data_IF_171738308904
#
_entry.id   IF_171738308904
#
_cell.length_a   1.000
_cell.length_b   1.000
_cell.length_c   1.000
_cell.angle_alpha   90.00
_cell.angle_beta   90.00
_cell.angle_gamma   90.00
#
_symmetry.space_group_name_H-M   'P 1'
#
loop_
_entity.id
_entity.type
_entity.pdbx_description
1 polymer ?
#
# COMPACT_ATOMS: atom_id res chain seq x y z
N UNK A 1 -28.97 -0.26 -52.38
CA UNK A 1 -29.03 0.01 -53.60
C UNK A 1 -27.88 0.70 -54.06
N UNK A 2 -26.69 -0.08 -54.18
CA UNK A 2 -25.54 0.02 -55.04
C UNK A 2 -25.68 0.33 -56.49
N UNK A 3 -25.12 1.21 -57.12
CA UNK A 3 -23.51 0.99 -57.62
C UNK A 3 -22.81 1.59 -58.66
N UNK A 4 -21.58 1.57 -59.21
CA UNK A 4 -20.77 2.46 -59.98
C UNK A 4 -19.80 3.20 -59.61
N UNK A 5 -18.22 3.10 -59.79
CA UNK A 5 -18.17 2.37 -60.71
C UNK A 5 -16.27 2.61 -60.51
N UNK A 6 -15.51 1.09 -60.52
CA UNK A 6 -13.97 1.25 -60.32
C UNK A 6 -13.12 1.02 -61.78
N UNK A 7 -12.17 0.93 -61.50
CA UNK A 7 -10.81 1.23 -62.30
C UNK A 7 -10.24 2.16 -63.10
N UNK A 8 -8.83 2.03 -63.28
CA UNK A 8 -7.67 1.82 -62.81
C UNK A 8 -6.49 2.03 -63.81
N UNK A 9 -5.38 2.46 -63.17
CA UNK A 9 -3.98 2.05 -63.71
C UNK A 9 -3.21 2.86 -64.68
N UNK A 10 -1.99 2.92 -63.96
CA UNK A 10 -0.42 3.03 -64.69
C UNK A 10 0.09 4.83 -64.99
N UNK A 11 1.63 4.89 -64.72
CA UNK A 11 2.64 3.99 -64.34
C UNK A 11 3.88 5.00 -63.85
N UNK A 12 5.03 5.40 -63.08
CA UNK A 12 5.71 5.76 -62.67
C UNK A 12 6.97 5.65 -63.59
N UNK A 13 8.31 6.45 -63.75
CA UNK A 13 8.92 6.52 -63.16
C UNK A 13 10.16 7.65 -63.29
N UNK A 14 11.24 7.72 -62.01
CA UNK A 14 12.53 7.94 -61.85
C UNK A 14 12.49 9.22 -61.88
N UNK A 15 13.83 10.44 -61.09
CA UNK A 15 15.33 10.20 -60.84
C UNK A 15 15.39 11.14 -59.73
N UNK A 16 16.73 10.52 -58.84
CA UNK A 16 17.85 11.47 -58.37
C UNK A 16 17.84 12.84 -58.01
N UNK A 17 18.29 12.79 -56.34
CA UNK A 17 19.38 12.89 -55.07
C UNK A 17 19.95 14.83 -56.03
N UNK A 18 20.15 15.59 -54.55
CA UNK A 18 21.75 15.70 -54.04
C UNK A 18 21.63 16.30 -52.73
N UNK A 19 22.48 16.40 -51.93
CA UNK A 19 23.05 17.20 -50.38
C UNK A 19 24.08 17.69 -50.92
N UNK A 20 24.30 19.02 -49.93
CA UNK A 20 25.76 19.92 -50.37
C UNK A 20 25.02 20.70 -48.74
N UNK A 21 26.46 20.49 -47.88
CA UNK A 21 26.74 20.80 -46.64
C UNK A 21 27.87 22.18 -46.92
N UNK A 22 27.58 23.14 -45.93
CA UNK A 22 28.91 23.96 -45.91
C UNK A 22 28.98 24.53 -44.47
N UNK A 23 30.49 24.26 -44.05
CA UNK A 23 31.04 24.93 -42.72
C UNK A 23 31.69 26.38 -43.13
N UNK A 24 31.34 27.17 -41.97
CA UNK A 24 32.61 27.74 -41.35
C UNK A 24 32.44 29.03 -40.57
N UNK A 25 32.59 29.49 -38.97
CA UNK A 25 33.80 29.81 -38.32
C UNK A 25 33.08 31.33 -37.82
N UNK A 26 33.77 31.69 -36.55
CA UNK A 26 33.60 32.87 -36.14
C UNK A 26 33.34 32.94 -34.63
N UNK A 27 34.63 32.94 -34.26
CA UNK A 27 35.31 33.84 -32.39
C UNK A 27 34.71 35.21 -32.17
N UNK A 28 34.43 35.36 -31.31
CA UNK A 28 35.14 36.78 -30.65
C UNK A 28 34.52 36.91 -29.38
N UNK A 29 35.33 37.03 -28.37
CA UNK A 29 34.94 38.09 -26.97
C UNK A 29 35.11 39.05 -27.74
N UNK A 30 34.81 40.09 -26.20
CA UNK A 30 34.79 40.85 -24.72
C UNK A 30 34.06 42.09 -25.01
N UNK A 31 33.57 42.32 -22.95
CA UNK A 31 33.77 43.25 -22.30
C UNK A 31 32.68 44.54 -22.71
N UNK A 32 31.88 44.96 -21.45
CA UNK A 32 31.24 45.63 -20.61
C UNK A 32 30.52 44.96 -19.49
N UNK A 33 31.25 45.74 -18.39
CA UNK A 33 31.52 46.85 -17.21
C UNK A 33 30.14 46.87 -16.64
N UNK A 34 30.39 46.51 -15.66
CA UNK A 34 29.83 46.76 -14.48
C UNK A 34 28.36 48.02 -14.47
N UNK A 35 27.28 47.52 -13.16
CA UNK A 35 27.02 48.00 -12.12
C UNK A 35 26.67 47.89 -10.73
N UNK A 36 27.41 48.05 -9.63
CA UNK A 36 27.27 47.68 -7.96
C UNK A 36 25.78 48.50 -7.94
N UNK A 37 25.20 47.52 -7.14
CA UNK A 37 24.42 48.11 -5.86
C UNK A 37 23.71 46.88 -5.03
N UNK A 38 23.84 46.59 -3.87
CA UNK A 38 23.96 47.37 -2.26
C UNK A 38 22.88 46.88 -1.71
N UNK A 39 23.14 45.97 -0.11
CA UNK A 39 21.99 45.93 0.92
C UNK A 39 20.74 45.29 0.49
N UNK A 40 19.75 44.43 1.37
CA UNK A 40 19.97 44.02 2.33
C UNK A 40 19.90 42.52 2.81
N UNK A 41 20.35 42.12 3.98
CA UNK A 41 20.44 40.87 4.16
C UNK A 41 19.66 41.02 5.88
N UNK A 42 18.59 40.46 6.00
CA UNK A 42 17.43 40.47 7.09
C UNK A 42 17.75 39.26 7.84
N UNK A 43 18.44 38.73 8.59
CA UNK A 43 18.58 37.29 9.74
C UNK A 43 17.45 37.58 10.42
N UNK A 44 16.64 36.32 11.13
CA UNK A 44 15.43 36.59 11.95
C UNK A 44 16.07 36.57 12.94
N UNK A 45 15.65 37.14 14.20
CA UNK A 45 15.61 37.55 15.78
C UNK A 45 15.32 35.86 16.48
N UNK A 46 15.98 35.74 17.88
CA UNK A 46 16.08 34.67 18.80
C UNK A 46 14.92 34.29 19.56
N UNK A 47 14.17 33.54 19.81
CA UNK A 47 12.88 33.56 20.92
C UNK A 47 13.56 33.97 22.13
N UNK A 48 12.42 35.07 22.72
CA UNK A 48 12.51 35.34 24.09
C UNK A 48 12.26 34.70 25.40
N UNK A 49 13.05 34.67 26.27
CA UNK A 49 13.16 33.93 27.11
C UNK A 49 12.36 34.32 28.00
N UNK A 50 11.22 34.06 28.65
CA UNK A 50 10.17 34.23 29.95
C UNK A 50 10.08 34.12 31.02
N UNK A 51 10.94 34.80 31.91
CA UNK A 51 10.76 35.01 33.40
C UNK A 51 9.42 34.93 34.10
N UNK A 52 9.23 34.01 34.30
CA UNK A 52 8.06 34.53 35.60
C UNK A 52 8.59 33.88 37.12
N UNK A 53 8.49 34.56 38.21
CA UNK A 53 8.74 34.48 39.72
C UNK A 53 8.31 33.97 40.23
N UNK A 54 9.46 32.89 41.27
CA UNK A 54 8.94 32.69 42.55
C UNK A 54 7.88 33.27 43.34
N UNK A 55 6.93 32.97 43.64
CA UNK A 55 5.80 32.87 45.10
C UNK A 55 5.71 31.25 46.22
N UNK A 56 6.14 30.87 46.81
CA UNK A 56 5.13 30.29 48.24
C UNK A 56 7.13 29.97 48.94
N UNK A 57 6.31 30.73 50.35
CA UNK A 57 6.61 30.00 51.51
C UNK A 57 7.32 28.87 51.76
N UNK A 58 8.69 28.98 53.11
CA UNK A 58 8.70 27.81 53.72
C UNK A 58 7.55 27.89 54.56
N UNK A 59 7.72 26.65 55.36
CA UNK A 59 7.45 25.29 56.31
C UNK A 59 8.17 24.71 56.59
N UNK A 60 8.75 24.66 57.78
CA UNK A 60 9.82 23.02 58.29
C UNK A 60 8.84 22.08 58.44
N UNK A 61 9.15 21.23 59.34
CA UNK A 61 8.56 19.74 59.55
C UNK A 61 9.16 18.37 58.68
N UNK A 62 10.03 17.51 59.79
CA UNK A 62 9.95 16.40 60.00
C UNK A 62 10.35 15.66 59.23
N UNK A 63 11.75 14.82 58.95
CA UNK A 63 12.24 13.74 58.83
C UNK A 63 11.76 12.61 59.60
N UNK A 64 10.87 11.65 58.79
CA UNK A 64 10.47 10.15 58.92
C UNK A 64 10.91 9.26 58.03
N UNK A 65 12.15 8.40 58.35
CA UNK A 65 11.98 7.33 57.43
C UNK A 65 11.28 6.48 57.28
N UNK A 66 11.17 6.31 56.40
CA UNK A 66 9.96 4.88 55.78
C UNK A 66 10.60 4.64 54.98
N UNK A 67 10.81 3.03 55.41
CA UNK A 67 12.05 1.93 55.37
C UNK A 67 11.24 1.42 53.66
N UNK A 68 12.31 0.69 52.25
CA UNK A 68 11.67 0.28 51.11
C UNK A 68 10.52 -0.83 51.72
N UNK A 69 9.63 -1.31 50.35
CA UNK A 69 8.70 -2.57 50.56
C UNK A 69 9.87 -3.46 50.23
N UNK A 70 10.18 -4.42 50.59
CA UNK A 70 10.89 -6.03 50.26
C UNK A 70 9.77 -6.75 49.25
N UNK A 71 10.90 -6.96 47.97
CA UNK A 71 10.23 -7.28 46.72
C UNK A 71 10.26 -8.85 47.01
N UNK A 72 8.82 -9.06 47.11
CA UNK A 72 8.97 -11.14 47.44
C UNK A 72 8.75 -11.49 45.81
N UNK A 73 9.37 -12.65 45.75
CA UNK A 73 9.44 -13.37 44.04
C UNK A 73 7.98 -13.84 44.19
N UNK A 74 7.58 -13.11 42.66
CA UNK A 74 6.58 -13.90 41.95
C UNK A 74 6.70 -15.23 41.63
N UNK A 75 5.87 -16.00 41.83
CA UNK A 75 6.12 -17.67 41.61
C UNK A 75 5.50 -17.97 39.85
N UNK A 76 6.83 -18.48 39.22
CA UNK A 76 6.14 -18.85 37.62
C UNK A 76 4.93 -19.35 37.94
N UNK A 77 3.98 -19.31 37.02
CA UNK A 77 3.04 -20.30 37.07
C UNK A 77 3.14 -20.79 35.45
N UNK A 78 3.51 -21.64 34.71
CA UNK A 78 2.90 -22.19 33.49
C UNK A 78 1.46 -22.21 33.56
N UNK A 79 0.91 -21.59 32.27
CA UNK A 79 -0.23 -23.10 31.52
C UNK A 79 -0.44 -22.49 30.17
N UNK A 80 0.59 -23.12 29.44
CA UNK A 80 -0.14 -23.09 27.66
C UNK A 80 -1.74 -23.14 27.84
N UNK A 81 -2.25 -22.61 27.46
CA UNK A 81 -3.56 -22.93 26.61
C UNK A 81 -3.41 -23.06 25.09
N UNK A 82 -2.87 -24.63 25.00
CA UNK A 82 -3.46 -24.94 23.56
C UNK A 82 -4.58 -25.18 22.94
N UNK A 83 -5.45 -24.24 22.27
CA UNK A 83 -6.55 -24.89 21.18
C UNK A 83 -6.52 -25.66 20.74
N UNK A 84 -6.70 -27.14 21.12
CA UNK A 84 -7.08 -28.48 20.36
C UNK A 84 -8.05 -28.39 19.71
N UNK A 85 -8.67 -28.47 19.25
CA UNK A 85 -10.12 -29.01 18.47
C UNK A 85 -10.28 -30.68 18.44
N UNK A 86 -11.06 -30.95 19.78
CA UNK A 86 -11.48 -32.56 19.95
C UNK A 86 -12.86 -32.75 18.73
N UNK A 87 -12.36 -33.45 18.37
CA UNK A 87 -13.79 -34.69 17.79
C UNK A 87 -13.92 -35.95 18.26
N UNK A 88 -15.36 -36.05 18.63
CA UNK A 88 -15.71 -37.14 19.24
C UNK A 88 -16.22 -38.00 17.47
N UNK A 89 -16.21 -39.26 17.96
CA UNK A 89 -16.10 -40.47 17.29
C UNK A 89 -17.48 -41.24 17.33
N UNK A 90 -18.24 -41.25 16.55
CA UNK A 90 -19.20 -42.21 16.44
C UNK A 90 -18.85 -43.05 14.98
N UNK A 91 -19.15 -44.97 15.36
CA UNK A 91 -19.47 -45.86 14.61
C UNK A 91 -19.81 -45.82 13.56
N UNK A 92 -19.44 -46.68 12.48
CA UNK A 92 -20.31 -47.78 11.42
C UNK A 92 -21.20 -48.62 11.81
N UNK A 93 -21.94 -48.96 10.96
CA UNK A 93 -22.01 -50.00 9.91
C UNK A 93 -22.75 -50.00 8.46
N UNK A 94 -22.43 -50.58 7.14
CA UNK A 94 -22.94 -51.30 6.59
C UNK A 94 -23.99 -50.85 5.33
N UNK A 95 -23.02 -51.72 4.46
CA UNK A 95 -23.51 -52.19 3.27
C UNK A 95 -23.79 -51.24 1.70
N UNK A 96 -23.10 -51.54 0.69
CA UNK A 96 -23.51 -51.99 -0.78
C UNK A 96 -24.34 -51.43 -1.80
N UNK A 97 -23.84 -50.88 -2.58
CA UNK A 97 -23.58 -51.46 -4.07
C UNK A 97 -24.84 -49.72 -4.73
N UNK A 98 -24.25 -48.90 -5.40
CA UNK A 98 -24.53 -48.67 -7.08
C UNK A 98 -23.73 -47.54 -7.35
N UNK A 99 -23.22 -48.02 -8.83
CA UNK A 99 -22.22 -47.16 -10.17
C UNK A 99 -23.54 -46.39 -10.33
N UNK A 100 -23.04 -44.83 -10.57
CA UNK A 100 -24.10 -43.91 -11.68
C UNK A 100 -22.91 -42.61 -11.46
N UNK A 101 -22.24 -42.72 -12.54
CA UNK A 101 -21.73 -41.45 -13.13
C UNK A 101 -22.40 -40.32 -13.21
N UNK A 102 -22.23 -39.29 -12.44
CA UNK A 102 -22.55 -38.16 -13.09
C UNK A 102 -21.48 -36.74 -12.57
N UNK A 103 -21.42 -36.07 -14.01
CA UNK A 103 -20.07 -35.01 -13.86
C UNK A 103 -20.60 -33.63 -12.93
N UNK A 104 -20.03 -33.69 -11.69
CA UNK A 104 -19.97 -31.88 -11.43
C UNK A 104 -18.21 -31.99 -11.71
N UNK A 105 -18.52 -30.74 -11.81
CA UNK A 105 -16.89 -30.11 -11.55
C UNK A 105 -17.33 -29.45 -9.66
N UNK A 106 -16.32 -30.13 -9.12
CA UNK A 106 -15.89 -29.85 -7.93
C UNK A 106 -15.25 -28.76 -7.66
N UNK A 107 -15.39 -27.80 -6.74
CA UNK A 107 -14.76 -26.43 -6.61
C UNK A 107 -13.52 -26.67 -5.90
N UNK A 108 -12.19 -26.22 -6.30
CA UNK A 108 -10.68 -26.44 -5.99
C UNK A 108 -10.70 -25.72 -5.26
N UNK A 109 -11.52 -25.62 -3.64
CA UNK A 109 -11.46 -24.73 -2.66
C UNK A 109 -11.96 -25.48 -1.51
N UNK A 110 -11.55 -26.63 -1.34
CA UNK A 110 -11.90 -27.82 -0.02
C UNK A 110 -10.88 -28.36 -0.03
N UNK A 111 -10.15 -28.28 1.76
CA UNK A 111 -9.33 -29.19 2.18
C UNK A 111 -8.00 -29.25 2.25
N UNK A 112 -7.24 -28.60 2.71
CA UNK A 112 -5.77 -29.22 2.79
C UNK A 112 -5.60 -28.64 4.42
N UNK A 113 -6.22 -29.82 4.81
CA UNK A 113 -5.53 -29.98 6.50
C UNK A 113 -5.62 -31.57 6.92
N UNK A 114 -4.93 -32.03 7.23
CA UNK A 114 -4.21 -33.07 8.14
C UNK A 114 -3.46 -34.35 7.09
N UNK A 115 -2.35 -33.72 6.54
CA UNK A 115 -1.08 -34.86 6.46
C UNK A 115 -0.14 -34.83 7.85
N UNK A 116 -0.45 -35.52 8.55
CA UNK A 116 0.39 -35.67 10.22
C UNK A 116 1.21 -36.52 9.95
N UNK A 117 2.86 -36.42 9.37
CA UNK A 117 3.62 -36.67 9.32
C UNK A 117 4.81 -35.83 10.26
N UNK A 118 5.55 -36.66 11.15
CA UNK A 118 6.43 -35.82 12.01
C UNK A 118 7.77 -35.16 11.76
N UNK A 119 7.02 -33.39 11.56
CA UNK A 119 7.76 -32.37 10.80
C UNK A 119 8.64 -31.68 11.86
N UNK A 120 10.21 -31.87 12.13
CA UNK A 120 10.48 -30.85 12.95
C UNK A 120 10.07 -29.81 12.62
N UNK A 121 9.58 -29.16 13.57
CA UNK A 121 9.32 -27.61 13.50
C UNK A 121 10.25 -26.64 12.94
N UNK A 122 10.15 -25.56 11.81
CA UNK A 122 11.49 -24.99 11.64
C UNK A 122 11.54 -24.22 12.46
N UNK A 123 10.84 -23.86 13.20
CA UNK A 123 11.08 -22.54 14.55
C UNK A 123 9.51 -22.10 14.29
N UNK A 124 9.32 -21.34 15.42
CA UNK A 124 7.91 -20.31 15.75
C UNK A 124 8.07 -18.72 15.37
N UNK A 125 7.46 -18.21 14.67
CA UNK A 125 6.96 -16.84 14.64
C UNK A 125 6.21 -16.28 15.87
N UNK A 126 5.86 -15.07 16.61
CA UNK A 126 5.03 -14.46 17.28
C UNK A 126 4.89 -12.82 16.59
N UNK A 127 3.32 -12.94 16.08
CA UNK A 127 2.99 -11.24 15.65
C UNK A 127 1.23 -10.95 15.99
N UNK A 128 1.34 -10.04 15.92
CA UNK A 128 0.00 -9.81 16.38
C UNK A 128 -0.60 -8.78 15.02
N UNK A 129 -1.87 -8.83 14.88
CA UNK A 129 -2.71 -8.47 13.22
C UNK A 129 -3.79 -7.41 14.37
N UNK A 130 -3.89 -6.47 13.83
CA UNK A 130 -5.10 -5.42 14.26
C UNK A 130 -5.44 -5.08 12.92
N UNK A 131 -6.85 -5.27 12.36
CA UNK A 131 -7.46 -4.58 11.32
C UNK A 131 -8.65 -3.58 11.92
N UNK A 132 -8.41 -2.37 10.76
CA UNK A 132 -9.07 -1.06 11.43
C UNK A 132 -10.18 -0.78 9.89
N UNK A 133 -11.04 -1.55 10.00
CA UNK A 133 -12.62 -0.88 8.79
C UNK A 133 -12.82 0.29 8.85
N UNK A 134 -12.61 1.25 10.20
CA UNK A 134 -12.46 2.62 9.29
C UNK A 134 -11.33 3.23 8.01
N UNK A 135 -10.10 2.67 8.64
CA UNK A 135 -9.18 3.06 7.58
C UNK A 135 -9.29 2.17 6.49
N UNK A 136 -9.68 1.14 6.51
CA UNK A 136 -9.19 0.06 5.56
C UNK A 136 -7.78 -0.37 5.44
N UNK A 137 -7.25 -0.51 7.34
CA UNK A 137 -5.62 -0.28 7.53
C UNK A 137 -5.69 -1.68 8.07
N UNK A 138 -4.97 -2.94 7.70
CA UNK A 138 -4.30 -3.79 8.26
C UNK A 138 -2.88 -3.78 9.00
N UNK A 139 -2.55 -3.46 10.31
CA UNK A 139 -1.65 -3.13 10.81
C UNK A 139 -0.96 -4.58 11.29
N UNK A 140 0.25 -4.49 11.28
CA UNK A 140 1.24 -5.71 11.43
C UNK A 140 2.49 -5.34 12.73
N UNK A 141 1.88 -5.97 13.60
CA UNK A 141 2.77 -6.16 14.73
C UNK A 141 4.22 -6.78 14.81
N UNK A 142 4.97 -7.22 13.74
CA UNK A 142 5.91 -8.35 14.06
C UNK A 142 6.80 -8.30 15.33
N UNK A 143 6.68 -9.43 16.38
CA UNK A 143 7.86 -9.42 17.20
C UNK A 143 8.96 -9.98 17.56
N UNK A 144 8.48 -11.27 17.26
CA UNK A 144 9.63 -12.10 17.19
C UNK A 144 9.76 -13.32 16.20
N UNK A 145 10.90 -14.45 16.32
CA UNK A 145 10.97 -15.46 16.12
C UNK A 145 11.88 -16.25 17.21
N UNK A 146 11.72 -17.89 16.91
CA UNK A 146 12.03 -18.47 18.40
C UNK A 146 12.93 -20.04 17.66
N UNK A 147 13.72 -20.51 17.63
CA UNK A 147 14.53 -21.59 17.78
C UNK A 147 14.78 -22.13 16.11
N UNK A 148 14.76 -20.78 15.34
CA UNK A 148 15.06 -21.12 13.99
C UNK A 148 16.39 -21.78 13.59
N UNK A 149 16.72 -22.35 12.48
CA UNK A 149 17.39 -23.52 11.89
C UNK A 149 18.43 -22.65 11.40
N UNK A 150 19.96 -22.58 11.92
CA UNK A 150 20.75 -21.86 11.62
C UNK A 150 21.52 -22.58 10.13
N UNK A 151 21.19 -21.50 9.11
CA UNK A 151 21.88 -21.69 7.63
C UNK A 151 23.16 -21.56 7.57
N UNK A 152 23.64 -20.42 8.26
CA UNK A 152 25.17 -20.13 7.95
C UNK A 152 25.89 -20.75 8.68
N UNK A 153 27.44 -21.34 8.08
CA UNK A 153 28.35 -21.93 8.40
C UNK A 153 28.53 -21.21 9.72
N UNK A 154 28.43 -20.32 10.33
CA UNK A 154 28.79 -19.62 11.26
C UNK A 154 27.95 -20.38 12.56
N UNK A 155 26.86 -21.17 11.83
CA UNK A 155 26.37 -21.73 13.19
C UNK A 155 24.97 -20.59 13.31
N UNK A 156 24.44 -19.37 13.15
CA UNK A 156 23.40 -18.83 13.04
C UNK A 156 22.81 -18.60 11.58
N UNK A 157 21.74 -17.59 11.98
CA UNK A 157 20.65 -16.94 10.58
C UNK A 157 20.91 -15.76 10.61
N UNK A 158 20.65 -14.34 9.65
CA UNK A 158 20.37 -13.22 9.43
C UNK A 158 18.85 -13.40 8.78
N UNK A 159 17.76 -13.50 9.75
CA UNK A 159 16.56 -13.73 10.00
C UNK A 159 15.64 -12.45 9.33
N UNK A 160 14.91 -12.27 8.52
CA UNK A 160 14.24 -10.84 8.20
C UNK A 160 12.36 -12.26 7.89
N UNK A 161 11.59 -10.94 7.48
CA UNK A 161 10.51 -11.92 7.02
C UNK A 161 9.90 -10.47 6.24
N UNK A 162 9.37 -11.88 5.26
CA UNK A 162 8.68 -11.04 4.27
C UNK A 162 6.97 -11.68 4.61
N UNK A 163 5.86 -10.45 4.45
CA UNK A 163 4.78 -10.73 4.02
C UNK A 163 4.22 -10.38 2.61
N UNK A 164 3.27 -11.15 2.18
CA UNK A 164 2.45 -10.89 1.13
C UNK A 164 0.85 -11.36 1.20
N UNK A 165 0.55 -10.48 0.86
CA UNK A 165 -1.59 -10.53 0.56
C UNK A 165 -1.66 -11.53 -0.62
N UNK A 166 -2.77 -12.40 -0.27
CA UNK A 166 -2.65 -13.77 -1.00
C UNK A 166 -4.56 -13.93 -1.20
N UNK A 167 -4.83 -13.45 -2.71
CA UNK A 167 -4.39 -13.83 -4.01
C UNK A 167 -3.43 -12.65 -4.05
N UNK A 168 -2.84 -12.49 -5.36
CA UNK A 168 -1.99 -11.25 -5.37
C UNK A 168 -0.77 -11.05 -5.04
N UNK A 169 0.01 -11.67 -4.92
CA UNK A 169 1.50 -11.93 -4.75
C UNK A 169 2.53 -11.50 -5.51
N UNK A 170 1.96 -9.65 -5.72
CA UNK A 170 2.82 -9.18 -6.62
C UNK A 170 3.70 -8.31 -5.90
N UNK A 171 4.92 -7.70 -6.46
CA UNK A 171 5.77 -6.45 -5.55
C UNK A 171 4.89 -5.31 -4.68
N UNK A 172 3.95 -5.14 -4.99
CA UNK A 172 3.12 -4.20 -4.42
C UNK A 172 2.66 -4.65 -3.32
N UNK A 173 2.05 -5.98 -2.81
CA UNK A 173 1.58 -6.33 -1.97
C UNK A 173 2.46 -7.63 -0.97
N UNK A 174 4.14 -6.61 -1.43
CA UNK A 174 4.94 -7.20 -0.40
C UNK A 174 5.90 -6.19 0.61
N UNK A 175 5.71 -7.09 1.94
CA UNK A 175 6.21 -5.91 3.16
C UNK A 175 7.30 -6.50 3.50
N UNK A 176 8.59 -5.83 3.60
CA UNK A 176 9.87 -6.89 4.15
C UNK A 176 10.06 -6.17 5.35
N UNK A 177 10.38 -6.70 6.24
CA UNK A 177 11.16 -6.33 7.81
C UNK A 177 12.77 -5.94 7.50
N UNK A 178 13.08 -5.40 8.89
CA UNK A 178 14.06 -5.52 9.08
C UNK A 178 15.03 -6.63 9.44
N UNK A 179 16.46 -6.97 8.43
CA UNK A 179 17.14 -8.29 9.29
C UNK A 179 17.93 -8.25 10.34
N UNK A 180 18.11 -9.01 11.02
CA UNK A 180 18.68 -9.01 12.71
C UNK A 180 19.71 -10.35 12.34
N UNK A 181 20.84 -9.65 12.22
CA UNK A 181 21.71 -10.65 11.95
C UNK A 181 22.18 -11.82 13.20
N UNK A 182 23.14 -12.69 12.85
CA UNK A 182 23.69 -13.71 13.71
C UNK A 182 22.41 -14.06 15.10
N UNK A 183 21.93 -14.30 14.72
CA UNK A 183 20.50 -15.03 15.72
C UNK A 183 19.64 -16.04 15.19
N UNK A 184 19.15 -17.14 15.55
CA UNK A 184 18.50 -18.20 15.60
C UNK A 184 16.96 -17.56 16.67
N UNK A 185 17.24 -16.58 17.19
CA UNK A 185 16.04 -16.15 18.04
C UNK A 185 15.97 -14.48 18.22
N UNK A 186 15.54 -14.04 16.50
CA UNK A 186 15.03 -12.77 16.74
C UNK A 186 14.14 -11.77 17.15
N UNK A 187 14.30 -10.19 17.99
CA UNK A 187 13.87 -9.86 18.18
C UNK A 187 13.08 -8.95 17.23
N UNK A 188 12.31 -8.57 16.55
CA UNK A 188 11.54 -7.08 15.48
C UNK A 188 11.48 -6.22 16.23
N UNK A 189 10.25 -6.67 16.95
CA UNK A 189 9.48 -5.43 16.95
C UNK A 189 9.30 -4.16 16.51
N UNK A 190 8.52 -4.29 14.87
CA UNK A 190 8.77 -3.99 14.24
C UNK A 190 6.97 -3.85 13.74
N UNK A 191 6.90 -2.70 13.36
CA UNK A 191 5.07 -2.42 13.06
C UNK A 191 4.90 -1.99 11.46
N UNK A 192 4.24 -2.72 10.54
CA UNK A 192 4.17 -2.48 9.42
C UNK A 192 2.70 -2.60 9.18
N UNK A 193 2.54 -1.81 7.47
CA UNK A 193 0.29 -1.74 7.86
C UNK A 193 0.42 -1.82 6.20
N UNK A 194 -0.55 -2.36 6.03
CA UNK A 194 -1.47 -2.67 4.52
C UNK A 194 -2.70 -1.92 4.48
N UNK A 195 -2.43 -0.68 3.17
CA UNK A 195 -3.57 0.01 3.38
C UNK A 195 -4.90 -0.06 1.93
N UNK A 196 -6.08 0.40 2.05
CA UNK A 196 -7.08 -0.22 0.91
C UNK A 196 -7.39 -1.28 1.16
N UNK A 197 -7.20 -2.15 2.15
CA UNK A 197 -7.76 -3.33 2.44
C UNK A 197 -9.31 -3.72 3.13
N UNK A 198 -9.98 -3.89 2.02
CA UNK A 198 -11.81 -3.85 2.42
C UNK A 198 -12.52 -4.82 2.94
N UNK A 199 -13.46 -4.98 3.58
CA UNK A 199 -14.24 -5.80 4.04
C UNK A 199 -14.20 -7.10 3.26
N UNK A 200 -14.27 -6.94 1.83
CA UNK A 200 -14.55 -8.32 0.64
C UNK A 200 -13.03 -8.60 0.67
N UNK A 201 -12.01 -7.94 0.60
CA UNK A 201 -10.69 -8.15 0.93
C UNK A 201 -10.03 -9.21 1.76
N UNK A 202 -10.31 -8.26 3.84
CA UNK A 202 -10.29 -9.24 4.60
C UNK A 202 -10.70 -10.86 4.48
N UNK A 203 -12.53 -10.92 4.27
CA UNK A 203 -12.80 -12.50 3.97
C UNK A 203 -12.25 -13.27 2.63
N UNK A 204 -11.33 -12.65 1.67
CA UNK A 204 -10.87 -13.58 0.64
C UNK A 204 -9.28 -13.74 0.93
N UNK A 205 -8.52 -12.65 2.11
CA UNK A 205 -7.01 -12.28 1.73
C UNK A 205 -6.27 -13.29 2.70
N UNK A 206 -5.60 -13.71 2.52
CA UNK A 206 -4.80 -14.52 3.59
C UNK A 206 -3.09 -14.36 3.65
N UNK A 207 -2.93 -13.54 4.93
CA UNK A 207 -1.38 -13.17 5.10
C UNK A 207 -0.47 -13.98 5.05
N UNK A 208 0.11 -14.24 3.75
CA UNK A 208 1.54 -15.05 4.59
C UNK A 208 2.84 -14.72 4.72
N UNK A 209 3.14 -15.21 5.69
CA UNK A 209 4.23 -14.75 6.75
C UNK A 209 5.46 -15.30 6.11
N UNK A 210 6.58 -15.06 5.53
CA UNK A 210 7.87 -15.91 5.09
C UNK A 210 9.41 -15.47 6.20
N UNK A 211 9.60 -16.27 6.56
CA UNK A 211 11.02 -16.41 6.99
C UNK A 211 12.05 -16.06 6.45
N UNK A 212 12.87 -15.81 6.07
CA UNK A 212 13.96 -16.31 5.45
C UNK A 212 15.65 -15.64 6.12
N UNK A 213 16.42 -16.06 5.46
CA UNK A 213 18.20 -16.05 6.04
C UNK A 213 18.82 -15.23 4.74
N UNK A 214 19.56 -13.79 5.68
CA UNK A 214 19.55 -12.94 4.40
C UNK A 214 21.20 -13.39 4.35
N UNK A 215 21.70 -13.51 2.70
CA UNK A 215 22.76 -14.21 2.56
C UNK A 215 23.61 -12.82 1.69
N UNK A 216 24.89 -13.03 1.36
CA UNK A 216 25.36 -11.97 0.68
C UNK A 216 24.89 -12.07 -0.90
N UNK A 217 24.28 -13.16 -1.18
CA UNK A 217 23.60 -13.49 -2.75
C UNK A 217 22.16 -13.78 -2.26
N UNK A 218 21.09 -13.23 -2.57
CA UNK A 218 20.15 -14.12 -2.62
C UNK A 218 19.57 -14.30 -0.92
N UNK A 219 18.76 -15.36 -0.40
CA UNK A 219 18.23 -15.66 0.93
C UNK A 219 17.87 -16.87 0.96
N UNK A 220 18.15 -17.69 1.87
CA UNK A 220 17.56 -19.27 2.18
C UNK A 220 16.29 -18.86 2.82
N UNK A 221 15.57 -19.98 2.70
CA UNK A 221 14.07 -20.10 3.49
C UNK A 221 14.02 -20.79 4.70
N UNK A 222 13.49 -20.06 5.51
CA UNK A 222 13.93 -20.64 7.05
C UNK A 222 12.37 -21.56 7.86
N UNK A 223 11.43 -21.19 6.89
CA UNK A 223 9.93 -21.55 7.11
C UNK A 223 8.82 -20.32 6.32
N UNK A 224 7.47 -20.72 6.84
CA UNK A 224 6.88 -19.96 6.33
C UNK A 224 5.39 -20.85 7.08
N UNK A 225 4.39 -19.52 6.67
CA UNK A 225 3.12 -19.55 7.94
C UNK A 225 1.48 -19.14 6.96
N UNK A 226 0.98 -18.86 7.71
CA UNK A 226 -0.25 -18.05 6.79
C UNK A 226 -1.44 -18.02 7.34
N UNK A 227 -2.07 -16.83 7.26
CA UNK A 227 -3.07 -16.41 8.73
C UNK A 227 -4.14 -15.67 7.39
N UNK A 228 -5.58 -16.26 7.68
CA UNK A 228 -6.42 -15.85 6.89
C UNK A 228 -7.30 -14.91 7.76
N UNK A 229 -7.26 -13.46 7.21
CA UNK A 229 -7.90 -12.81 7.41
C UNK A 229 -9.35 -12.60 8.26
N UNK A 230 -10.18 -13.36 7.52
CA UNK A 230 -11.26 -13.39 8.15
C UNK A 230 -11.67 -13.53 9.29
N UNK A 231 -10.66 -14.21 9.90
CA UNK A 231 -10.67 -14.19 11.63
C UNK A 231 -10.29 -13.23 12.33
N UNK A 232 -10.20 -12.30 12.02
CA UNK A 232 -9.97 -10.77 12.72
C UNK A 232 -11.19 -10.15 12.69
N UNK A 233 -11.49 -9.23 14.27
CA UNK A 233 -12.13 -8.73 14.80
C UNK A 233 -12.10 -7.52 14.17
N UNK A 234 -12.57 -6.27 14.12
CA UNK A 234 -12.51 -4.87 13.98
C UNK A 234 -12.04 -3.55 15.11
N UNK A 235 -11.27 -2.90 14.86
CA UNK A 235 -10.17 -2.87 15.90
C UNK A 235 -9.71 -3.71 17.19
N UNK A 236 -9.60 -5.00 17.21
CA UNK A 236 -9.26 -6.15 18.04
C UNK A 236 -7.89 -6.49 17.77
N UNK A 237 -7.06 -6.24 18.65
CA UNK A 237 -5.56 -6.80 18.01
C UNK A 237 -5.53 -8.29 18.54
N UNK A 238 -5.32 -9.22 17.49
CA UNK A 238 -5.37 -10.76 17.87
C UNK A 238 -3.78 -10.75 17.75
N UNK A 239 -3.38 -11.28 18.46
CA UNK A 239 -1.69 -12.21 19.25
C UNK A 239 -2.23 -13.60 18.50
N UNK A 240 -0.47 -14.17 17.60
CA UNK A 240 -0.67 -15.03 16.83
C UNK A 240 1.05 -15.57 17.61
N UNK A 241 0.67 -17.01 17.61
CA UNK A 241 2.25 -17.86 17.83
C UNK A 241 2.08 -18.88 17.20
N UNK A 242 2.44 -18.97 15.93
CA UNK A 242 2.67 -19.97 15.04
C UNK A 242 3.80 -20.88 14.65
N UNK A 243 3.86 -21.80 14.47
CA UNK A 243 5.17 -22.84 13.85
C UNK A 243 5.44 -22.61 12.59
N UNK A 244 6.52 -22.55 12.16
CA UNK A 244 6.63 -22.38 10.88
C UNK A 244 7.02 -23.63 10.30
N UNK A 245 6.56 -23.55 8.53
CA UNK A 245 6.43 -24.86 8.00
C UNK A 245 7.15 -24.58 6.62
N UNK A 246 7.55 -25.57 6.12
CA UNK A 246 8.04 -26.34 4.88
C UNK A 246 7.24 -24.68 4.13
N UNK A 247 7.80 -24.55 2.76
CA UNK A 247 6.89 -23.87 1.42
C UNK A 247 6.18 -24.81 0.71
N UNK A 248 4.66 -23.42 1.71
CA UNK A 248 2.92 -24.75 0.81
C UNK A 248 3.26 -23.94 -0.25
N UNK A 249 2.50 -24.64 -0.99
CA UNK A 249 1.90 -24.37 -3.12
C UNK A 249 1.22 -22.95 -2.57
N UNK A 250 1.71 -22.04 -3.60
CA UNK A 250 0.94 -20.97 -4.27
C UNK A 250 0.25 -21.30 -5.28
N UNK A 251 -0.95 -21.07 -5.20
CA UNK A 251 -1.68 -21.19 -6.37
C UNK A 251 -1.16 -20.41 -7.53
N UNK A 252 -1.18 -20.69 -8.85
CA UNK A 252 -0.47 -20.28 -9.73
C UNK A 252 -1.28 -18.81 -9.90
N UNK A 253 -0.75 -17.98 -9.80
CA UNK A 253 -1.28 -16.17 -10.14
C UNK A 253 -1.67 -16.16 -11.81
N UNK A 254 -3.17 -15.97 -11.44
CA UNK A 254 -4.22 -15.60 -12.41
C UNK A 254 -4.02 -14.01 -12.83
N UNK A 255 -4.03 -13.91 -14.00
CA UNK A 255 -3.50 -12.42 -14.52
C UNK A 255 -4.67 -11.45 -14.37
N UNK A 256 -4.56 -10.58 -12.97
CA UNK A 256 -5.93 -10.01 -12.32
C UNK A 256 -5.86 -8.70 -12.99
N UNK A 257 -6.80 -7.98 -13.67
CA UNK A 257 -7.49 -6.64 -14.61
C UNK A 257 -7.52 -5.45 -13.26
N UNK A 258 -6.72 -6.06 -12.01
CA UNK A 258 -6.62 -5.52 -11.19
C UNK A 258 -5.32 -3.73 -11.49
N UNK A 259 -5.63 -2.88 -11.40
CA UNK A 259 -4.86 -2.30 -11.32
C UNK A 259 -4.13 -0.51 -9.88
N UNK A 260 -4.70 -1.20 -8.80
CA UNK A 260 -4.56 -0.59 -7.45
C UNK A 260 -5.77 -0.10 -7.22
N UNK A 261 -5.69 0.46 -6.06
CA UNK A 261 -6.89 1.46 -5.19
C UNK A 261 -6.35 2.77 -4.95
N UNK A 262 -7.03 4.04 -5.05
CA UNK A 262 -6.49 5.18 -4.73
C UNK A 262 -7.43 5.58 -3.68
N UNK A 263 -6.90 6.26 -2.77
CA UNK A 263 -7.72 7.04 -1.45
C UNK A 263 -7.71 8.50 -1.81
N UNK A 264 -8.81 8.63 -1.60
CA UNK A 264 -9.29 10.28 -1.59
C UNK A 264 -9.95 10.84 -0.51
N UNK A 265 -10.04 12.50 -0.25
CA UNK A 265 -10.89 12.87 0.45
C UNK A 265 -11.25 13.99 -0.56
N UNK A 266 -13.05 14.71 0.29
CA UNK A 266 -13.31 15.51 -0.72
C UNK A 266 -13.74 16.40 0.12
N UNK A 267 -13.76 17.48 0.12
CA UNK A 267 -14.52 18.81 1.10
C UNK A 267 -14.87 19.87 0.55
N UNK A 268 -16.05 20.52 0.09
CA UNK A 268 -16.72 21.94 0.00
C UNK A 268 -16.54 22.56 1.00
N UNK A 269 -16.29 23.74 0.79
CA UNK A 269 -16.60 24.98 1.34
C UNK A 269 -17.11 26.19 0.89
N UNK A 270 -18.25 26.50 1.36
CA UNK A 270 -19.50 27.36 1.08
C UNK A 270 -18.47 28.92 0.95
N UNK A 271 -17.73 28.99 2.53
CA UNK A 271 -17.91 30.60 2.58
C UNK A 271 -16.16 30.60 1.35
N UNK A 272 -15.25 29.94 0.98
CA UNK A 272 -14.90 30.00 0.08
C UNK A 272 -14.90 29.61 -1.26
N UNK A 273 -16.03 29.33 -1.82
CA UNK A 273 -16.76 28.84 -2.76
C UNK A 273 -15.86 27.45 -3.38
N UNK A 274 -15.30 26.96 -2.48
CA UNK A 274 -14.30 26.39 -3.52
C UNK A 274 -14.40 24.46 -2.85
N UNK A 275 -13.98 23.63 -3.90
CA UNK A 275 -13.56 22.01 -3.61
C UNK A 275 -12.29 22.10 -3.30
N UNK A 276 -12.36 21.18 -2.03
CA UNK A 276 -10.89 20.82 -1.76
C UNK A 276 -10.36 19.24 -2.02
N UNK A 277 -9.51 18.93 -2.60
CA UNK A 277 -9.43 17.42 -2.95
C UNK A 277 -7.90 16.88 -2.33
N UNK A 278 -8.17 16.18 -1.53
CA UNK A 278 -7.22 15.41 -0.70
C UNK A 278 -6.91 13.70 -1.59
N UNK A 279 -5.45 14.16 -1.94
CA UNK A 279 -5.21 13.32 -2.90
C UNK A 279 -3.83 12.41 -2.03
N UNK A 280 -4.32 11.20 -1.57
CA UNK A 280 -4.24 10.73 -0.06
C UNK A 280 -2.73 9.82 -0.59
N UNK A 281 -2.94 8.15 -1.43
CA UNK A 281 -2.41 7.69 -1.82
C UNK A 281 -3.06 6.94 -2.79
N UNK A 282 -1.92 5.98 -3.39
CA UNK A 282 -2.73 4.74 -4.42
C UNK A 282 -1.92 3.51 -3.39
N UNK A 283 -2.36 2.35 -3.63
CA UNK A 283 -1.86 0.78 -2.95
C UNK A 283 -2.23 0.03 -4.06
N UNK A 284 -1.72 -1.39 -4.77
CA UNK A 284 -1.55 -1.98 -5.30
C UNK A 284 -1.12 -1.59 -6.61
N UNK A 285 -0.73 -0.64 -6.99
CA UNK A 285 -0.48 -0.38 -8.60
C UNK A 285 0.46 -1.14 -9.08
N UNK A 286 -0.25 -1.27 -10.53
CA UNK A 286 0.83 -2.18 -11.27
C UNK A 286 1.67 -1.27 -12.15
N UNK A 287 3.11 -1.93 -12.06
CA UNK A 287 4.60 -1.45 -12.83
C UNK A 287 4.76 -1.58 -14.07
N UNK A 288 4.44 -0.24 -14.60
CA UNK A 288 4.36 -0.58 -15.99
C UNK A 288 5.92 -0.10 -16.82
N UNK A 289 7.01 0.27 -15.77
CA UNK A 289 8.37 -0.16 -16.14
C UNK A 289 8.73 -1.60 -16.40
N UNK A 290 9.94 -1.78 -17.03
CA UNK A 290 10.55 -3.08 -17.19
C UNK A 290 11.09 -3.38 -15.67
N UNK A 291 11.00 -2.49 -14.52
CA UNK A 291 11.68 -3.17 -13.88
C UNK A 291 10.98 -3.54 -12.96
N UNK A 292 9.44 -4.17 -13.54
CA UNK A 292 8.26 -4.46 -12.62
C UNK A 292 7.82 -3.01 -11.64
N UNK A 293 8.00 -1.88 -11.38
CA UNK A 293 7.96 -0.66 -10.71
C UNK A 293 6.85 0.53 -11.42
N UNK A 294 6.51 1.35 -10.99
CA UNK A 294 6.33 2.75 -12.01
C UNK A 294 7.01 3.96 -10.85
N UNK A 295 6.88 4.86 -11.03
CA UNK A 295 7.10 6.48 -11.16
C UNK A 295 5.56 7.64 -10.71
N UNK A 296 4.66 7.11 -9.92
CA UNK A 296 3.43 7.42 -10.09
C UNK A 296 3.42 8.71 -9.44
N UNK A 297 2.36 9.50 -10.55
CA UNK A 297 1.88 11.00 -10.20
C UNK A 297 0.35 11.03 -10.55
N UNK A 298 -0.70 11.73 -9.91
CA UNK A 298 -1.73 12.08 -10.26
C UNK A 298 -2.03 13.40 -11.69
N UNK A 299 -2.94 13.05 -12.03
CA UNK A 299 -3.57 14.16 -13.42
C UNK A 299 -5.08 14.35 -12.42
N UNK A 300 -5.38 15.81 -12.02
CA UNK A 300 -6.59 16.17 -11.44
C UNK A 300 -7.34 17.31 -12.12
N UNK A 301 -8.21 16.88 -12.37
CA UNK A 301 -9.19 17.91 -13.35
C UNK A 301 -10.83 18.09 -13.23
N UNK A 302 -11.17 19.29 -13.54
CA UNK A 302 -12.68 19.50 -12.55
C UNK A 302 -13.14 19.56 -14.25
N UNK A 303 -14.49 19.18 -14.60
CA UNK A 303 -15.11 18.75 -16.14
C UNK A 303 -16.16 19.17 -15.99
N UNK A 304 -16.91 19.91 -17.03
CA UNK A 304 -16.42 20.98 -17.97
C UNK A 304 -15.08 21.75 -17.23
N UNK A 305 -14.82 22.23 -17.99
CA UNK A 305 -13.14 23.42 -17.10
C UNK A 305 -13.89 24.52 -17.76
N UNK A 306 -14.43 25.14 -16.70
CA UNK A 306 -14.36 26.96 -16.71
C UNK A 306 -13.18 27.47 -15.76
N UNK A 307 -12.25 26.94 -15.64
CA UNK A 307 -10.83 27.97 -14.95
C UNK A 307 -9.39 26.68 -15.49
N UNK A 308 -8.09 27.82 -16.59
CA UNK A 308 -7.33 26.68 -16.44
C UNK A 308 -6.66 26.31 -15.23
N UNK A 309 -7.20 26.82 -13.98
CA UNK A 309 -7.10 26.40 -12.58
C UNK A 309 -7.71 25.13 -12.24
N UNK A 310 -8.58 24.30 -12.97
CA UNK A 310 -9.53 23.41 -12.88
C UNK A 310 -8.80 22.03 -13.57
N UNK A 311 -7.59 22.07 -12.90
CA UNK A 311 -6.35 21.04 -13.60
C UNK A 311 -4.95 21.22 -12.89
N UNK A 312 -4.91 20.23 -11.77
CA UNK A 312 -3.37 19.99 -11.29
C UNK A 312 -2.99 18.66 -11.35
N UNK A 313 -1.70 18.76 -11.08
CA UNK A 313 -1.20 17.65 -10.97
C UNK A 313 -0.39 17.39 -9.67
N UNK A 314 -0.20 16.04 -9.52
CA UNK A 314 0.81 15.70 -7.91
C UNK A 314 2.20 15.60 -7.81
N UNK A 315 3.13 15.65 -7.11
CA UNK A 315 4.29 15.08 -7.23
C UNK A 315 4.81 13.88 -8.17
N UNK A 316 6.08 13.44 -8.82
CA UNK A 316 5.82 11.87 -8.78
C UNK A 316 6.58 11.38 -7.84
N UNK A 317 6.19 10.33 -7.17
CA UNK A 317 6.72 9.44 -6.41
C UNK A 317 8.05 8.16 -7.21
N UNK A 318 9.27 8.27 -7.28
CA UNK A 318 9.72 6.90 -7.99
C UNK A 318 9.82 5.40 -7.48
N UNK A 319 9.73 5.05 -8.56
CA UNK A 319 9.76 3.53 -8.15
C UNK A 319 9.03 3.00 -6.96
N UNK A 320 7.79 2.95 -6.57
CA UNK A 320 6.86 2.78 -6.18
C UNK A 320 5.60 2.17 -6.75
N UNK A 321 5.20 1.09 -5.58
CA UNK A 321 3.89 0.90 -6.63
C UNK A 321 2.71 0.88 -5.10
N UNK A 322 3.10 2.02 -3.88
CA UNK A 322 2.15 2.23 -2.54
C UNK A 322 2.23 3.98 -2.84
N UNK A 323 2.40 4.55 -3.87
CA UNK A 323 2.52 5.68 -3.27
C UNK A 323 1.84 6.40 -2.33
N UNK A 324 2.38 7.65 -1.96
CA UNK A 324 1.89 8.55 -0.53
C UNK A 324 2.25 10.04 -0.80
N UNK A 325 1.37 10.85 -1.28
CA UNK A 325 1.33 12.22 -1.77
C UNK A 325 1.05 12.69 -0.51
N UNK A 326 -0.45 12.61 -0.35
CA UNK A 326 -1.09 13.72 0.94
C UNK A 326 -1.19 15.36 0.37
N UNK A 327 -1.38 15.13 -0.65
CA UNK A 327 -1.54 16.66 -1.17
C UNK A 327 -2.94 17.29 -1.65
N UNK A 328 -2.90 18.13 -1.46
CA UNK A 328 -4.17 19.26 -0.93
C UNK A 328 -4.29 19.84 -2.26
N UNK A 329 -5.38 19.86 -2.96
CA UNK A 329 -5.77 20.94 -4.39
C UNK A 329 -7.06 21.40 -4.02
N UNK A 330 -7.17 22.18 -4.55
CA UNK A 330 -8.50 23.67 -4.79
C UNK A 330 -8.47 23.62 -5.88
N UNK A 331 -10.10 23.80 -6.10
CA UNK A 331 -11.13 24.21 -7.24
C UNK A 331 -11.99 25.17 -6.87
N UNK A 332 -11.41 26.13 -6.98
CA UNK A 332 -12.79 27.39 -6.81
C UNK A 332 -13.96 27.06 -8.33
N UNK A 333 -15.21 26.30 -7.25
CA UNK A 333 -16.19 26.39 -8.14
C UNK A 333 -17.68 26.87 -7.12
N UNK A 334 -18.37 27.72 -7.59
CA UNK A 334 -19.56 27.99 -7.05
C UNK A 334 -20.59 26.97 -6.58
N UNK A 335 -21.12 26.55 -5.46
CA UNK A 335 -22.03 25.98 -4.82
C UNK A 335 -22.83 24.76 -6.12
N UNK A 336 -23.91 26.13 -6.85
CA UNK A 336 -25.06 25.79 -7.61
C UNK A 336 -24.35 25.07 -8.99
N UNK A 337 -22.94 24.90 -9.51
CA UNK A 337 -22.17 24.33 -10.32
C UNK A 337 -21.96 23.36 -10.22
N UNK A 338 -21.33 23.18 -8.60
CA UNK A 338 -20.84 21.98 -7.89
C UNK A 338 -21.34 20.37 -8.41
N UNK A 339 -22.83 20.11 -8.78
CA UNK A 339 -23.61 19.39 -8.76
C UNK A 339 -23.59 18.92 -10.15
N UNK A 340 -22.68 19.31 -10.85
CA UNK A 340 -23.19 19.34 -12.80
C UNK A 340 -21.72 19.55 -13.20
N UNK A 341 -20.49 19.29 -12.22
CA UNK A 341 -19.47 18.99 -12.30
C UNK A 341 -18.64 17.32 -12.09
N UNK A 342 -17.66 16.92 -13.04
CA UNK A 342 -17.18 15.92 -12.68
C UNK A 342 -15.73 15.74 -12.00
N UNK A 343 -15.42 15.29 -11.26
CA UNK A 343 -13.97 15.07 -11.18
C UNK A 343 -13.40 14.11 -11.44
N UNK A 344 -12.00 14.32 -12.26
CA UNK A 344 -11.90 13.47 -12.84
C UNK A 344 -10.09 13.07 -12.59
N UNK A 345 -9.39 12.00 -11.72
CA UNK A 345 -7.95 11.61 -11.19
C UNK A 345 -7.75 10.23 -11.79
N UNK A 346 -6.98 10.99 -12.76
CA UNK A 346 -5.79 9.94 -13.48
C UNK A 346 -4.63 9.64 -12.72
N UNK A 347 -4.42 8.20 -12.38
CA UNK A 347 -2.77 8.42 -12.46
C UNK A 347 -1.72 7.61 -13.64
N UNK A 348 -0.73 8.13 -13.47
CA UNK A 348 0.47 7.70 -14.96
C UNK A 348 1.45 7.47 -13.89
N UNK A 349 2.17 6.58 -14.84
CA UNK A 349 3.63 6.52 -14.60
C UNK A 349 4.48 7.33 -15.53
N UNK A 350 5.92 8.00 -14.74
CA UNK A 350 6.52 9.01 -15.23
C UNK A 350 7.73 8.61 -16.24
N UNK A 351 7.76 8.32 -17.38
CA UNK A 351 8.86 7.94 -18.02
C UNK A 351 9.34 9.00 -18.67
N UNK A 352 11.24 9.23 -18.67
CA UNK A 352 12.00 9.41 -18.69
C UNK A 352 12.03 9.29 -20.25
N UNK A 353 11.29 10.24 -21.17
CA UNK A 353 11.75 10.38 -22.48
C UNK A 353 10.63 9.59 -23.40
N UNK A 354 9.83 9.48 -23.35
CA UNK A 354 8.72 8.62 -23.85
C UNK A 354 7.60 9.37 -22.92
N UNK A 355 6.09 9.02 -23.63
CA UNK A 355 4.56 9.70 -23.73
C UNK A 355 4.57 8.79 -21.94
N UNK A 356 3.76 9.42 -20.91
CA UNK A 356 3.92 8.81 -19.84
C UNK A 356 2.69 7.85 -19.98
N UNK A 357 2.99 6.62 -19.29
CA UNK A 357 2.04 5.40 -19.26
C UNK A 357 0.44 6.14 -18.66
N UNK A 358 -0.32 5.77 -18.79
CA UNK A 358 -1.69 5.97 -17.91
C UNK A 358 -1.76 4.57 -17.12
N UNK A 359 -1.88 4.40 -16.11
CA UNK A 359 -2.01 2.99 -15.05
C UNK A 359 -3.54 2.82 -14.90
N UNK A 360 -4.61 4.41 -14.68
CA UNK A 360 -5.63 4.01 -14.35
C UNK A 360 -6.40 5.37 -13.94
N UNK A 361 -7.67 5.70 -13.45
CA UNK A 361 -8.22 6.78 -13.05
C UNK A 361 -9.67 6.15 -12.13
N UNK A 362 -10.50 7.31 -12.04
CA UNK A 362 -11.02 7.39 -11.25
C UNK A 362 -12.22 8.78 -11.83
N UNK A 363 -13.41 8.58 -11.82
CA UNK A 363 -14.40 9.81 -11.91
C UNK A 363 -15.54 9.31 -11.09
N UNK A 364 -15.70 11.27 -10.38
CA UNK A 364 -16.61 11.12 -9.56
C UNK A 364 -17.21 12.47 -10.21
N UNK A 365 -18.65 11.63 -10.02
CA UNK A 365 -19.85 12.89 -10.05
C UNK A 365 -21.23 12.50 -9.94
N UNK A 366 -22.75 13.88 -9.96
CA UNK A 366 -23.63 12.92 -9.86
C UNK A 366 -24.39 11.69 -10.43
N UNK A 367 -23.57 11.35 -11.47
CA UNK A 367 -23.96 10.54 -12.37
C UNK A 367 -23.17 9.00 -12.40
N UNK A 368 -21.99 9.62 -11.20
CA UNK A 368 -21.08 7.81 -11.15
C UNK A 368 -21.74 6.96 -10.41
N UNK A 369 -21.39 5.73 -10.73
CA UNK A 369 -22.04 4.66 -9.71
C UNK A 369 -21.53 4.39 -8.44
N UNK A 370 -22.31 3.52 -7.87
CA UNK A 370 -21.31 3.09 -6.65
C UNK A 370 -20.64 3.91 -5.55
N UNK A 371 -19.59 3.99 -5.07
CA UNK A 371 -19.00 4.34 -4.17
C UNK A 371 -18.44 6.02 -4.53
N UNK A 372 -18.47 5.88 -5.69
CA UNK A 372 -17.81 6.85 -6.55
C UNK A 372 -19.16 7.82 -6.57
N UNK A 373 -19.97 7.61 -6.76
CA UNK A 373 -21.27 8.55 -7.10
C UNK A 373 -21.59 8.87 -5.44
N UNK A 374 -22.04 8.21 -4.54
CA UNK A 374 -21.83 8.01 -3.15
C UNK A 374 -20.66 9.06 -2.58
N UNK A 375 -19.59 8.92 -2.97
CA UNK A 375 -19.08 9.66 -1.91
C UNK A 375 -19.16 11.33 -2.48
N UNK A 376 -18.91 11.79 -3.78
CA UNK A 376 -19.45 12.77 -4.75
C UNK A 376 -20.61 13.68 -3.96
N UNK A 377 -21.75 12.55 -3.79
CA UNK A 377 -23.18 13.27 -3.21
C UNK A 377 -22.53 13.87 -2.23
N UNK A 378 -22.59 12.63 -1.17
CA UNK A 378 -22.05 13.20 0.47
C UNK A 378 -20.84 14.48 0.59
N UNK A 379 -20.24 14.52 -0.56
CA UNK A 379 -19.58 15.89 -0.32
C UNK A 379 -20.29 17.19 -0.56
N UNK A 380 -21.37 16.83 -1.89
CA UNK A 380 -22.77 18.17 -1.38
C UNK A 380 -23.40 18.39 -0.93
N UNK A 381 -23.93 17.34 0.05
CA UNK A 381 -24.98 17.25 1.13
C UNK A 381 -24.18 17.58 2.01
N UNK A 382 -23.35 17.50 2.59
CA UNK A 382 -22.62 17.85 3.60
C UNK A 382 -21.16 18.93 3.56
N UNK A 383 -21.52 20.45 3.09
CA UNK A 383 -20.85 21.21 2.96
C UNK A 383 -20.02 21.19 4.43
N UNK A 384 -18.54 21.65 4.37
CA UNK A 384 -17.81 21.64 5.61
C UNK A 384 -16.98 20.01 6.09
N UNK A 385 -17.88 19.11 5.62
CA UNK A 385 -17.19 17.63 6.29
C UNK A 385 -15.93 16.68 5.29
N UNK A 386 -15.02 16.84 5.55
CA UNK A 386 -14.47 15.87 4.68
C UNK A 386 -14.84 14.06 4.71
N UNK A 387 -14.94 14.20 3.65
CA UNK A 387 -15.40 12.61 3.01
C UNK A 387 -14.70 11.81 2.28
N UNK A 388 -14.17 10.98 2.91
CA UNK A 388 -12.79 10.14 2.29
C UNK A 388 -13.35 8.99 1.63
N UNK A 389 -13.10 8.51 0.55
CA UNK A 389 -13.39 6.81 0.28
C UNK A 389 -12.11 6.72 -0.16
N UNK A 390 -11.99 5.07 -0.87
CA UNK A 390 -10.87 4.04 -1.62
C UNK A 390 -11.69 3.78 -2.75
N UNK A 391 -11.22 4.24 -3.82
CA UNK A 391 -11.61 3.23 -5.13
C UNK A 391 -11.27 2.75 -5.69
N UNK A 392 -11.44 1.96 -6.65
CA UNK A 392 -10.17 0.69 -7.68
C UNK A 392 -10.06 1.54 -8.77
N UNK A 393 -8.91 1.85 -9.60
CA UNK A 393 -8.42 2.53 -10.55
C UNK A 393 -9.16 1.50 -11.89
N UNK A 394 -9.81 2.15 -12.72
CA UNK A 394 -9.98 1.78 -13.81
C UNK A 394 -9.30 2.16 -15.17
N UNK A 395 -9.29 1.55 -16.39
CA UNK A 395 -8.95 1.78 -17.69
C UNK A 395 -9.64 3.47 -18.22
N UNK A 396 -10.70 3.01 -18.38
CA UNK A 396 -11.81 3.98 -18.91
C UNK A 396 -12.63 4.70 -17.86
N UNK A 397 -12.57 6.07 -17.59
CA UNK A 397 -12.91 6.32 -16.30
C UNK A 397 -13.57 7.76 -16.88
#
# INVERSE_FOLDING_TARGET
>A
MTTTTSLSFLSSPDDETKQRQRRRDGVGRINSLQLRTSLDDVAPPPPSASTMSMTSSKMNGDVRKEAEPEVKPIPEEEDERTVVASNESASEPGAHSHLHASNRRASVFGCFLCFVGKQRSLGSITLSLTYHSADKKLKIHLIRSKNLKAMDSNGFSDPYVKFHLLPGNTKATKLTSKTIEKTLNPEWNEEMSYYGITEEDKEKKILRVTVLDRDRIGSDFLGETRIALKKLQDNEMKRFNLYLESALPVPKEEETDERGKIHVGLQYNIQQGSLFINVNRCVELIGMDSTGFSDPYCKVSLTPITSKAHRAKTATKKRTLNPEWNEHIQFVVPFKDLPKKTLQIGVFDHDLGKHDDYIGGILLSTSAKDERGRQWIKCIENPGTLVEAWHRLELDS
#
